data_IF_048855578321
#
_entry.id   IF_048855578321
#
_cell.length_a   1.000
_cell.length_b   1.000
_cell.length_c   1.000
_cell.angle_alpha   90.00
_cell.angle_beta   90.00
_cell.angle_gamma   90.00
#
_symmetry.space_group_name_H-M   'P 1'
#
loop_
_entity.id
_entity.type
_entity.pdbx_description
1 polymer ?
#
# COMPACT_ATOMS: atom_id res chain seq x y z
N UNK A 1 9.27 6.08 -10.09
CA UNK A 1 8.42 5.89 -11.08
C UNK A 1 8.54 4.81 -11.90
N UNK A 2 10.18 4.29 -12.51
CA UNK A 2 9.84 2.67 -13.42
C UNK A 2 9.65 1.67 -12.53
N UNK A 3 9.64 1.74 -11.52
CA UNK A 3 8.67 0.55 -10.05
C UNK A 3 7.29 0.58 -10.75
N UNK A 4 6.87 1.81 -10.21
CA UNK A 4 5.50 1.49 -10.45
C UNK A 4 4.67 1.64 -11.35
N UNK A 5 5.20 2.34 -12.63
CA UNK A 5 5.00 2.15 -14.16
C UNK A 5 5.47 0.23 -14.31
N UNK A 6 6.03 -0.47 -14.14
CA UNK A 6 6.92 -1.59 -14.47
C UNK A 6 5.77 -2.69 -14.15
N UNK A 7 4.86 -2.18 -12.32
CA UNK A 7 4.04 -2.96 -12.22
C UNK A 7 2.35 -2.85 -13.11
N UNK A 8 2.39 -1.44 -12.80
CA UNK A 8 1.58 -1.38 -14.07
C UNK A 8 1.15 -1.91 -15.31
N UNK A 9 2.12 -2.07 -15.97
CA UNK A 9 2.04 -2.58 -17.38
C UNK A 9 2.23 -4.17 -16.90
N UNK A 10 2.89 -4.88 -16.31
CA UNK A 10 3.27 -6.48 -16.36
C UNK A 10 2.61 -7.01 -15.70
N UNK A 11 2.06 -6.55 -14.30
CA UNK A 11 1.31 -7.47 -13.59
C UNK A 11 0.15 -7.11 -13.51
N UNK A 12 -0.88 -6.13 -13.90
CA UNK A 12 -2.21 -5.53 -14.24
C UNK A 12 -2.63 -5.93 -14.78
N UNK A 13 -3.70 -6.77 -14.95
CA UNK A 13 -4.61 -7.41 -15.85
C UNK A 13 -4.90 -6.04 -16.73
N UNK A 14 -5.10 -5.91 -17.93
CA UNK A 14 -5.59 -5.30 -18.97
C UNK A 14 -7.10 -4.56 -18.93
N UNK A 15 -7.95 -5.18 -17.85
CA UNK A 15 -9.82 -4.72 -17.76
C UNK A 15 -9.64 -4.16 -16.52
N UNK A 16 -8.87 -3.89 -15.89
CA UNK A 16 -8.77 -3.37 -15.25
C UNK A 16 -8.35 -1.67 -15.04
N UNK A 17 -8.96 -0.53 -14.85
CA UNK A 17 -9.28 0.44 -14.96
C UNK A 17 -8.09 1.02 -13.53
N UNK A 18 -6.86 1.63 -14.58
CA UNK A 18 -5.59 2.14 -13.88
C UNK A 18 -5.42 3.42 -13.52
N UNK A 19 -5.80 3.61 -12.25
CA UNK A 19 -5.27 5.02 -11.92
C UNK A 19 -4.16 5.22 -11.42
N UNK A 20 -3.28 6.13 -12.20
CA UNK A 20 -1.69 6.76 -11.62
C UNK A 20 -1.85 7.71 -11.23
N UNK A 21 -1.30 8.19 -9.90
CA UNK A 21 -0.89 9.23 -9.53
C UNK A 21 0.46 9.11 -9.01
N UNK A 22 1.67 9.82 -10.36
CA UNK A 22 2.53 10.30 -10.12
C UNK A 22 3.00 11.76 -9.16
N UNK A 23 3.27 11.59 -7.92
CA UNK A 23 4.01 12.85 -6.97
C UNK A 23 4.86 13.64 -7.99
N UNK A 24 6.21 13.20 -8.85
CA UNK A 24 6.49 13.54 -9.70
C UNK A 24 5.98 14.63 -10.42
N UNK A 25 4.81 14.71 -10.69
CA UNK A 25 4.25 15.37 -11.89
C UNK A 25 3.95 16.58 -11.19
N UNK A 26 3.28 16.82 -9.64
CA UNK A 26 3.36 17.37 -9.21
C UNK A 26 4.34 18.87 -8.74
N UNK A 27 4.10 20.43 -8.79
CA UNK A 27 4.96 21.16 -7.81
C UNK A 27 5.06 20.98 -6.87
N UNK A 28 5.80 21.40 -6.22
CA UNK A 28 6.59 21.52 -5.29
C UNK A 28 5.79 23.15 -4.06
N UNK A 29 5.77 23.37 -3.28
CA UNK A 29 5.54 24.26 -2.87
C UNK A 29 6.12 24.30 -1.38
N UNK A 30 7.52 24.97 -1.43
CA UNK A 30 7.86 24.70 -0.15
C UNK A 30 8.78 23.21 -0.19
N UNK A 31 8.45 22.22 0.92
CA UNK A 31 8.90 21.31 1.28
C UNK A 31 7.41 19.80 1.10
N UNK A 32 6.58 20.35 0.39
CA UNK A 32 5.28 19.60 0.55
C UNK A 32 4.97 19.75 -1.64
N UNK A 33 4.09 18.72 -1.18
CA UNK A 33 3.03 18.78 -2.79
C UNK A 33 1.38 18.67 -2.54
N UNK A 34 1.12 19.94 -2.16
CA UNK A 34 -0.87 20.31 -1.40
C UNK A 34 -1.56 19.39 -2.95
N UNK A 35 -0.93 19.52 -4.22
CA UNK A 35 -2.00 19.53 -5.37
C UNK A 35 -1.65 17.81 -5.03
N UNK A 36 -0.95 17.12 -5.26
CA UNK A 36 -0.80 15.87 -4.80
C UNK A 36 -1.65 15.26 -3.47
N UNK A 37 -1.96 15.93 -2.48
CA UNK A 37 -2.03 15.54 -1.41
C UNK A 37 -3.50 15.87 -1.50
N UNK A 38 -3.86 16.44 -2.72
CA UNK A 38 -5.64 17.05 -2.35
C UNK A 38 -5.99 15.45 -3.73
N UNK A 39 -5.28 15.21 -4.70
CA UNK A 39 -5.60 14.54 -5.79
C UNK A 39 -5.61 13.28 -4.87
N UNK A 40 -4.69 13.00 -4.06
CA UNK A 40 -4.49 11.50 -3.54
C UNK A 40 -5.70 11.13 -2.90
N UNK A 41 -6.35 12.26 -1.69
CA UNK A 41 -7.30 12.15 -1.23
C UNK A 41 -9.14 12.09 -1.60
N UNK A 42 -8.85 12.61 -2.90
CA UNK A 42 -9.72 12.81 -4.18
C UNK A 42 -9.91 11.28 -4.25
N UNK A 43 -9.17 10.48 -4.62
CA UNK A 43 -9.15 9.53 -5.49
C UNK A 43 -9.49 8.42 -4.17
N UNK A 44 -9.29 8.47 -3.46
CA UNK A 44 -8.88 7.89 -1.93
C UNK A 44 -10.75 7.76 -1.82
N UNK A 45 -11.10 8.84 -1.72
CA UNK A 45 -12.64 9.11 -1.52
C UNK A 45 -13.28 8.38 -2.20
N UNK A 46 -13.16 8.22 -3.71
CA UNK A 46 -13.80 7.53 -4.78
C UNK A 46 -13.59 6.22 -4.47
N UNK A 47 -12.86 5.70 -4.29
CA UNK A 47 -13.03 4.19 -3.25
C UNK A 47 -12.18 3.61 -4.84
N UNK A 48 -11.48 2.44 -4.51
CA UNK A 48 -10.98 1.44 -5.78
C UNK A 48 -10.78 0.07 -4.83
N UNK A 49 -10.28 -1.04 -6.00
CA UNK A 49 -10.78 -2.09 -5.07
C UNK A 49 -9.20 -2.61 -4.54
N UNK A 50 -8.18 -1.72 -5.58
CA UNK A 50 -7.14 -1.83 -4.18
C UNK A 50 -6.27 -0.74 -4.57
N UNK A 51 -5.60 0.33 -3.79
CA UNK A 51 -5.25 0.72 -3.62
C UNK A 51 -3.20 0.73 -3.03
N UNK A 52 -2.56 0.55 -4.59
CA UNK A 52 -0.82 0.23 -4.39
C UNK A 52 0.07 1.40 -4.23
N UNK A 53 0.72 1.53 -2.90
CA UNK A 53 1.76 2.81 -2.96
C UNK A 53 2.83 2.01 -3.06
N UNK A 54 3.76 3.34 -3.59
CA UNK A 54 5.03 2.58 -3.52
C UNK A 54 6.04 3.82 -3.51
N UNK A 55 6.86 3.89 -2.26
CA UNK A 55 7.48 5.15 -2.19
C UNK A 55 8.43 4.97 -0.29
N UNK A 56 8.82 6.00 0.02
CA UNK A 56 9.02 6.10 1.57
C UNK A 56 7.53 6.02 2.61
N UNK A 57 7.91 5.83 3.44
CA UNK A 57 6.45 5.77 4.63
C UNK A 57 7.28 5.76 5.71
N UNK A 58 6.14 6.45 6.59
CA UNK A 58 6.86 5.72 7.89
C UNK A 58 5.19 5.55 8.57
N UNK A 59 5.16 5.13 10.52
CA UNK A 59 3.33 5.24 10.55
C UNK A 59 2.21 6.50 10.65
N UNK A 60 3.01 7.79 9.88
CA UNK A 60 2.09 8.88 9.92
C UNK A 60 2.02 9.22 8.52
N UNK A 61 3.36 9.16 7.99
CA UNK A 61 3.36 9.63 6.72
C UNK A 61 3.78 9.03 5.47
N UNK A 62 2.99 9.27 4.48
CA UNK A 62 3.49 8.79 3.30
C UNK A 62 4.09 9.82 2.30
N UNK A 63 5.12 9.86 1.76
CA UNK A 63 6.04 10.45 0.58
C UNK A 63 6.84 11.57 1.70
N UNK A 64 8.33 11.92 1.50
CA UNK A 64 8.50 12.88 2.06
C UNK A 64 8.18 14.31 1.60
N UNK A 65 7.57 14.31 0.29
CA UNK A 65 6.51 15.53 -0.14
C UNK A 65 5.55 15.56 0.85
N UNK A 66 5.28 14.85 2.06
CA UNK A 66 3.92 14.70 2.62
C UNK A 66 2.48 14.81 1.85
N UNK A 67 2.36 13.37 0.60
CA UNK A 67 1.53 13.47 -0.13
C UNK A 67 -0.04 13.15 1.53
N UNK A 68 0.37 12.21 2.13
CA UNK A 68 -0.61 11.84 3.40
C UNK A 68 -0.06 12.28 4.68
N UNK A 69 -0.52 13.32 5.45
CA UNK A 69 -0.40 12.96 6.36
C UNK A 69 -1.67 12.45 7.27
N UNK A 70 -0.99 11.57 8.37
CA UNK A 70 -2.57 11.22 9.03
C UNK A 70 -3.13 12.45 9.77
N UNK A 71 -2.25 12.64 11.02
CA UNK A 71 -2.77 13.90 11.90
C UNK A 71 -3.32 14.69 11.19
N UNK A 72 -3.11 15.15 10.25
CA UNK A 72 -3.47 16.52 9.36
C UNK A 72 -4.67 16.29 7.98
N UNK A 73 -4.45 14.64 7.60
CA UNK A 73 -5.26 14.78 6.36
C UNK A 73 -6.56 13.46 6.90
N UNK A 74 -6.73 12.92 7.79
CA UNK A 74 -7.52 12.03 8.36
C UNK A 74 -9.11 12.17 8.53
N UNK A 75 -9.29 13.51 8.98
CA UNK A 75 -10.45 14.56 8.48
C UNK A 75 -11.21 14.87 7.41
N UNK A 76 -9.98 14.25 6.55
CA UNK A 76 -10.86 14.68 4.75
C UNK A 76 -10.59 13.10 4.48
N UNK A 77 -10.94 11.98 4.46
CA UNK A 77 -10.79 10.96 4.33
C UNK A 77 -12.32 10.85 4.68
N UNK A 78 -13.26 10.40 3.26
CA UNK A 78 -14.69 10.27 3.39
C UNK A 78 -15.07 9.69 2.50
N UNK A 79 -14.80 8.62 2.40
CA UNK A 79 -15.00 6.87 1.24
C UNK A 79 -16.36 6.57 1.63
N UNK A 80 -16.73 6.82 2.88
CA UNK A 80 -17.96 5.99 3.34
C UNK A 80 -18.00 4.16 2.99
N UNK A 81 -18.08 3.75 2.50
CA UNK A 81 -18.89 2.25 1.97
C UNK A 81 -17.74 2.31 1.11
N UNK A 82 -17.38 2.78 0.21
CA UNK A 82 -16.77 2.37 -0.63
C UNK A 82 -15.00 2.62 -0.24
N UNK A 83 -14.99 1.18 0.17
CA UNK A 83 -13.68 0.73 1.28
C UNK A 83 -12.47 0.19 0.20
N UNK A 84 -11.14 0.61 0.19
CA UNK A 84 -10.06 -0.27 -0.23
C UNK A 84 -9.55 -1.01 0.23
N UNK A 85 -8.76 -1.79 -0.43
CA UNK A 85 -7.35 -2.80 0.05
C UNK A 85 -6.58 -1.86 0.04
N UNK A 86 -5.55 -1.22 0.57
CA UNK A 86 -4.49 -0.91 0.38
C UNK A 86 -3.36 -1.91 1.06
N UNK A 87 -2.10 -2.10 -0.38
CA UNK A 87 -1.23 -2.17 -0.12
C UNK A 87 0.47 -1.16 0.14
N UNK A 88 0.90 -1.14 0.62
CA UNK A 88 2.38 -0.22 0.80
C UNK A 88 3.66 -0.57 0.34
N UNK A 89 4.33 -0.48 -0.59
CA UNK A 89 6.10 -1.07 -0.69
C UNK A 89 6.81 0.27 -0.24
N UNK A 90 6.33 0.19 1.12
CA UNK A 90 6.82 1.15 1.83
C UNK A 90 7.94 0.92 3.43
N UNK A 91 8.62 1.34 3.83
CA UNK A 91 9.25 1.40 5.46
C UNK A 91 8.13 1.62 6.23
N UNK A 92 8.07 1.06 7.41
CA UNK A 92 7.33 1.33 8.66
C UNK A 92 6.01 1.98 9.29
N UNK A 93 5.15 1.69 8.04
CA UNK A 93 3.89 2.12 8.05
C UNK A 93 2.83 1.18 8.65
N UNK A 94 2.87 0.01 9.00
CA UNK A 94 2.46 -0.85 10.26
C UNK A 94 3.22 -1.21 11.08
N UNK A 95 3.55 -0.09 12.04
CA UNK A 95 4.11 -0.59 13.34
C UNK A 95 3.07 -0.58 13.96
N UNK A 96 2.68 -1.64 14.42
CA UNK A 96 1.58 -2.15 15.40
C UNK A 96 1.60 -2.47 16.85
N UNK A 97 2.90 -2.89 16.97
CA UNK A 97 3.65 -3.46 18.46
C UNK A 97 4.29 -1.93 19.03
N UNK A 98 3.71 -0.77 18.61
CA UNK A 98 4.43 0.20 19.21
C UNK A 98 3.34 0.72 20.03
N UNK A 99 3.09 0.55 21.73
CA UNK A 99 2.07 1.19 22.67
C UNK A 99 2.41 2.58 22.36
N UNK A 100 3.04 3.03 22.20
CA UNK A 100 3.00 4.94 21.97
C UNK A 100 2.75 5.51 21.08
N UNK A 101 1.89 4.68 19.96
CA UNK A 101 1.28 5.25 18.56
C UNK A 101 0.60 4.27 17.82
N UNK A 102 -0.21 4.69 17.24
CA UNK A 102 -1.29 4.19 16.21
C UNK A 102 -0.73 4.17 14.98
N UNK A 103 -0.55 3.25 13.92
CA UNK A 103 -0.30 3.39 12.70
C UNK A 103 -1.23 3.65 12.20
N UNK A 104 -0.54 4.03 10.49
CA UNK A 104 -1.67 4.33 9.70
C UNK A 104 -3.04 3.07 9.18
N UNK A 105 -2.67 2.28 9.21
CA UNK A 105 -3.27 0.43 9.29
C UNK A 105 -4.29 0.73 10.01
N UNK A 106 -3.84 0.76 11.46
CA UNK A 106 -4.57 0.46 12.45
C UNK A 106 -5.61 1.51 12.65
N UNK A 107 -5.21 3.24 12.54
CA UNK A 107 -6.41 4.31 12.27
C UNK A 107 -7.27 4.04 11.28
N UNK A 108 -6.84 3.72 9.88
CA UNK A 108 -7.61 3.77 8.60
C UNK A 108 -8.62 2.37 8.80
N UNK A 109 -8.49 1.02 9.45
CA UNK A 109 -9.29 0.09 9.34
C UNK A 109 -10.07 0.07 10.31
N UNK A 110 -10.11 1.18 11.62
CA UNK A 110 -10.73 1.11 12.64
C UNK A 110 -11.84 2.95 12.23
N UNK A 111 -11.43 3.44 11.38
CA UNK A 111 -12.72 4.19 10.75
C UNK A 111 -13.95 3.91 10.60
N UNK A 112 -14.72 4.72 11.47
CA UNK A 112 -16.48 4.35 11.86
C UNK A 112 -16.97 4.68 10.10
N UNK A 113 -16.76 5.69 9.63
CA UNK A 113 -17.72 5.58 8.42
C UNK A 113 -16.52 5.87 7.18
N UNK A 114 -15.56 4.71 6.82
CA UNK A 114 -14.97 5.14 5.57
C UNK A 114 -13.63 3.77 6.35
N UNK A 115 -12.27 4.75 5.53
CA UNK A 115 -10.84 3.99 5.70
C UNK A 115 -10.57 2.31 4.62
N UNK A 116 -10.06 1.59 5.24
CA UNK A 116 -9.97 0.69 4.68
C UNK A 116 -9.92 -0.87 4.97
N UNK A 117 -10.72 -1.11 3.87
CA UNK A 117 -11.10 -2.91 4.16
C UNK A 117 -10.07 -3.94 4.99
N UNK A 118 -8.75 -3.54 4.45
CA UNK A 118 -7.77 -4.18 4.36
C UNK A 118 -6.28 -3.52 4.30
N UNK A 119 -4.92 -3.97 5.19
CA UNK A 119 -3.73 -3.46 4.93
C UNK A 119 -2.46 -4.16 4.67
N UNK A 120 -2.02 -3.88 3.86
CA UNK A 120 -0.53 -4.62 3.87
C UNK A 120 0.32 -3.68 4.09
N UNK A 121 1.58 -3.85 5.17
CA UNK A 121 2.50 -3.16 5.34
C UNK A 121 3.50 -3.56 5.76
N UNK A 122 4.81 -3.02 5.91
CA UNK A 122 5.63 -3.37 6.77
C UNK A 122 5.79 -2.92 7.65
N UNK A 123 5.90 -3.46 8.96
CA UNK A 123 6.05 -3.37 10.84
C UNK A 123 7.37 -2.49 10.75
N UNK A 124 8.63 -2.77 10.00
CA UNK A 124 10.13 -2.12 10.27
C UNK A 124 10.58 -1.68 9.06
N UNK A 125 11.28 -0.89 9.33
CA UNK A 125 12.63 -0.48 7.98
C UNK A 125 12.51 -1.65 6.98
N UNK A 126 12.66 -1.38 5.39
CA UNK A 126 13.02 -2.29 4.58
C UNK A 126 13.84 -1.63 3.40
N UNK A 127 13.84 -2.61 2.75
CA UNK A 127 15.12 -2.26 1.50
C UNK A 127 14.15 -2.25 0.50
N UNK A 128 14.11 -1.22 -0.06
CA UNK A 128 13.36 -0.80 -1.77
C UNK A 128 13.14 -1.96 -2.70
N UNK A 129 14.31 -2.35 -2.85
CA UNK A 129 13.95 -3.62 -3.79
C UNK A 129 13.47 -4.73 -3.42
N UNK A 130 13.66 -5.48 -1.98
CA UNK A 130 12.63 -6.24 -1.50
C UNK A 130 11.48 -5.67 -1.49
N UNK A 131 11.02 -4.51 -1.16
CA UNK A 131 9.75 -4.11 -1.22
C UNK A 131 9.11 -4.36 -2.55
N UNK A 132 9.60 -4.00 -3.13
CA UNK A 132 9.12 -4.06 -4.83
C UNK A 132 9.28 -5.57 -5.06
N UNK A 133 10.30 -6.57 -4.90
CA UNK A 133 10.08 -7.76 -5.49
C UNK A 133 8.63 -8.51 -4.56
N UNK A 134 8.68 -8.15 -3.48
CA UNK A 134 7.16 -8.65 -3.07
C UNK A 134 5.84 -8.34 -3.39
N UNK A 135 6.09 -6.95 -3.40
CA UNK A 135 4.96 -6.32 -4.32
C UNK A 135 4.79 -6.73 -5.46
N UNK A 136 5.36 -6.53 -6.06
CA UNK A 136 4.98 -7.24 -8.19
C UNK A 136 4.61 -9.18 -7.67
N UNK A 137 5.11 -10.00 -6.93
CA UNK A 137 4.76 -10.98 -6.77
C UNK A 137 3.41 -11.48 -6.37
N UNK A 138 3.00 -10.33 -5.08
CA UNK A 138 1.80 -10.32 -4.52
C UNK A 138 0.82 -10.29 -5.70
N UNK A 139 0.60 -9.03 -6.86
CA UNK A 139 -0.23 -8.92 -7.58
C UNK A 139 -0.07 -9.74 -8.67
N UNK A 140 0.90 -10.07 -8.64
CA UNK A 140 1.17 -11.45 -9.66
C UNK A 140 0.30 -13.18 -9.51
N UNK A 141 0.50 -13.07 -7.93
CA UNK A 141 -0.57 -14.29 -7.32
C UNK A 141 -1.89 -13.52 -7.70
N UNK A 142 -2.34 -12.57 -7.17
CA UNK A 142 -3.57 -11.71 -7.37
C UNK A 142 -4.42 -11.90 -8.32
N UNK A 143 -3.34 -12.42 -9.56
CA UNK A 143 -4.33 -11.96 -10.82
C UNK A 143 -3.68 -12.72 -12.12
N UNK A 144 -3.09 -13.84 -11.03
CA UNK A 144 -2.30 -14.79 -11.98
C UNK A 144 -3.71 -15.25 -12.97
N UNK A 145 -3.30 -15.70 -14.18
CA UNK A 145 -4.42 -16.47 -14.96
C UNK A 145 -5.51 -16.29 -14.94
N UNK A 146 -5.87 -14.46 -14.84
CA UNK A 146 -7.30 -14.13 -14.67
C UNK A 146 -8.21 -14.35 -13.43
N UNK A 147 -7.51 -15.41 -12.24
CA UNK A 147 -8.38 -15.78 -11.43
C UNK A 147 -8.35 -14.58 -10.50
N UNK A 148 -9.83 -13.80 -10.08
CA UNK A 148 -10.04 -12.70 -9.63
C UNK A 148 -10.29 -12.59 -7.95
N UNK A 149 -10.53 -14.08 -7.43
CA UNK A 149 -10.95 -14.34 -6.26
C UNK A 149 -9.98 -15.06 -4.95
N UNK A 150 -8.53 -14.45 -5.50
CA UNK A 150 -7.94 -15.05 -4.54
C UNK A 150 -7.93 -13.92 -3.00
N UNK A 151 -8.35 -14.56 -1.56
CA UNK A 151 -8.24 -14.24 -0.87
C UNK A 151 -6.61 -13.31 -0.19
N UNK A 152 -6.97 -12.48 0.26
CA UNK A 152 -5.62 -11.57 0.19
C UNK A 152 -4.73 -11.81 0.87
N UNK A 153 -5.36 -12.72 2.01
CA UNK A 153 -4.14 -13.31 3.19
C UNK A 153 -3.43 -14.51 2.25
N UNK A 154 -4.06 -15.41 1.66
CA UNK A 154 -3.30 -16.72 0.68
C UNK A 154 -2.41 -16.02 -0.25
N UNK A 155 -2.64 -14.79 -0.97
CA UNK A 155 -2.49 -14.26 -1.87
C UNK A 155 -0.95 -13.48 -1.41
N UNK A 156 -0.88 -13.20 0.01
CA UNK A 156 0.24 -12.67 0.73
C UNK A 156 0.96 -13.32 0.88
N UNK A 157 0.51 -15.01 1.44
CA UNK A 157 1.11 -15.74 2.27
C UNK A 157 2.38 -16.73 0.74
N UNK A 158 1.99 -16.64 -0.02
CA UNK A 158 2.14 -17.62 -1.28
C UNK A 158 2.87 -16.34 -2.02
N UNK A 159 2.70 -15.22 -2.32
CA UNK A 159 3.68 -14.38 -2.83
C UNK A 159 5.13 -14.71 -2.04
N UNK A 160 4.96 -14.34 -0.52
CA UNK A 160 5.88 -14.35 0.60
C UNK A 160 6.88 -15.69 -0.10
N UNK A 161 6.19 -16.87 0.24
CA UNK A 161 6.63 -18.31 0.08
C UNK A 161 7.81 -18.03 -1.13
N UNK A 162 7.12 -17.51 -2.25
CA UNK A 162 7.69 -17.77 -3.69
C UNK A 162 8.80 -16.74 -3.79
N UNK A 163 8.58 -15.74 -2.72
CA UNK A 163 10.20 -14.89 -3.23
C UNK A 163 11.10 -15.15 -2.41
N UNK A 164 10.75 -15.93 -0.73
CA UNK A 164 11.87 -15.69 0.36
C UNK A 164 13.23 -17.11 -0.38
N UNK A 165 12.42 -17.89 -1.02
CA UNK A 165 13.48 -18.86 -1.52
C UNK A 165 14.99 -18.34 -2.15
N UNK A 166 14.54 -17.38 -3.24
CA UNK A 166 15.63 -16.63 -3.84
C UNK A 166 16.19 -15.07 -3.26
N UNK A 167 15.66 -15.20 -2.36
CA UNK A 167 16.33 -13.71 -1.96
C UNK A 167 17.49 -14.55 -0.98
N UNK A 168 18.30 -13.56 -0.56
CA UNK A 168 19.48 -13.66 0.23
C UNK A 168 19.05 -13.00 1.80
N UNK A 169 19.52 -13.34 3.31
CA UNK A 169 19.17 -13.29 4.34
C UNK A 169 18.72 -12.07 5.03
N UNK A 170 19.08 -10.73 3.91
CA UNK A 170 18.65 -9.52 3.94
C UNK A 170 17.26 -9.31 3.75
N UNK A 171 16.93 -9.96 2.28
CA UNK A 171 15.62 -10.10 1.77
C UNK A 171 14.81 -10.66 2.53
N UNK A 172 15.00 -11.72 2.88
CA UNK A 172 14.37 -12.99 3.74
C UNK A 172 13.80 -12.28 4.71
N UNK A 173 14.53 -11.54 5.85
CA UNK A 173 14.07 -10.45 6.96
C UNK A 173 13.23 -9.51 6.60
N UNK A 174 13.59 -8.64 5.32
CA UNK A 174 12.73 -7.65 4.73
C UNK A 174 11.08 -7.86 4.70
N UNK A 175 10.62 -9.38 3.90
CA UNK A 175 9.91 -9.80 3.22
C UNK A 175 8.72 -10.32 4.92
N UNK A 176 9.29 -11.15 5.70
CA UNK A 176 9.04 -11.31 7.06
C UNK A 176 8.42 -9.98 7.75
N UNK A 177 8.92 -8.88 7.49
CA UNK A 177 8.65 -7.98 8.42
C UNK A 177 7.35 -7.16 7.63
N UNK A 178 6.24 -8.13 6.26
CA UNK A 178 5.10 -7.33 5.82
C UNK A 178 3.94 -8.19 6.47
N UNK A 179 2.95 -7.56 6.81
CA UNK A 179 1.75 -7.82 7.27
C UNK A 179 0.65 -7.39 7.29
N UNK A 180 -0.41 -8.20 6.89
CA UNK A 180 -1.82 -8.37 6.73
C UNK A 180 -2.17 -7.31 7.92
N UNK A 181 -3.15 -6.81 7.82
CA UNK A 181 -3.95 -6.36 8.90
C UNK A 181 -5.51 -6.13 8.32
N UNK A 182 -6.48 -6.70 8.58
CA UNK A 182 -7.88 -6.65 8.03
C UNK A 182 -8.45 -8.40 8.13
N UNK A 183 -9.10 -8.88 7.35
CA UNK A 183 -9.66 -10.22 7.05
C UNK A 183 -9.01 -10.70 5.84
N UNK A 184 -7.86 -11.35 6.38
CA UNK A 184 -7.23 -12.26 5.38
C UNK A 184 -8.07 -13.31 4.62
N UNK A 185 -9.59 -13.39 4.64
CA UNK A 185 -10.30 -14.25 3.72
C UNK A 185 -11.25 -12.67 2.35
N UNK A 186 -10.65 -11.38 3.03
CA UNK A 186 -11.15 -11.09 2.02
C UNK A 186 -10.67 -10.70 0.64
N UNK A 187 -11.90 -10.74 -0.72
CA UNK A 187 -11.63 -11.28 -1.98
C UNK A 187 -11.86 -9.84 -2.67
#
# INVERSE_FOLDING_TARGET
LGDAEIMARRFMPEDLDLVKLYIARFPMEGRTKPKARDEFIRRFNEGSLILTYVGHGNPEVLAHEQMFVLSRDLGAVDNGGRLTFMYTAASQVGVFDDPALQSMPEVLLNMPDGGVVGFISATRVGFHDSNMILAREFHQVMYRNGVRHVPMGLALMAAKRNVVVPLNPLGRGNVQRYSLMGDPAQR
#
